data_IF_152300061925
#
_entry.id   IF_152300061925
#
_cell.length_a   1.000
_cell.length_b   1.000
_cell.length_c   1.000
_cell.angle_alpha   90.00
_cell.angle_beta   90.00
_cell.angle_gamma   90.00
#
_symmetry.space_group_name_H-M   'P 1'
#
loop_
_entity.id
_entity.type
_entity.pdbx_description
1 polymer ?
#
# COMPACT_ATOMS: atom_id res chain seq x y z
N UNK A 1 9.49 -22.69 14.98
CA UNK A 1 9.06 -22.11 13.91
C UNK A 1 8.76 -20.98 13.28
N UNK A 2 9.79 -20.69 12.14
CA UNK A 2 9.46 -19.76 11.88
C UNK A 2 8.54 -18.84 11.37
N UNK A 3 7.82 -17.53 11.53
CA UNK A 3 6.64 -16.90 10.94
C UNK A 3 7.05 -15.71 10.56
N UNK A 4 7.03 -15.11 9.22
CA UNK A 4 7.07 -13.99 8.58
C UNK A 4 5.43 -13.68 7.64
N UNK A 5 5.16 -12.39 8.38
CA UNK A 5 3.87 -11.69 7.58
C UNK A 5 4.14 -10.91 6.45
N UNK A 6 3.36 -10.83 5.56
CA UNK A 6 2.81 -10.00 4.55
C UNK A 6 1.96 -9.09 4.90
N UNK A 7 2.91 -7.82 3.99
CA UNK A 7 2.20 -6.68 4.26
C UNK A 7 1.97 -5.69 3.29
N UNK A 8 0.67 -4.99 3.37
CA UNK A 8 0.27 -4.41 2.17
C UNK A 8 0.27 -2.80 2.55
N UNK A 9 0.95 -1.51 2.24
CA UNK A 9 0.91 -0.34 1.87
C UNK A 9 1.05 0.65 1.03
N UNK A 10 0.68 1.87 1.10
CA UNK A 10 0.45 2.85 0.08
C UNK A 10 2.23 3.04 -0.54
N UNK A 11 2.47 3.66 -1.50
CA UNK A 11 3.42 4.63 -2.20
C UNK A 11 4.23 5.74 -1.43
N UNK A 12 2.85 6.43 -0.61
CA UNK A 12 3.07 7.42 0.34
C UNK A 12 3.20 7.19 1.50
N UNK A 13 3.15 5.16 2.11
CA UNK A 13 3.19 5.79 3.21
C UNK A 13 4.75 5.67 4.24
N UNK A 14 4.73 5.88 5.11
CA UNK A 14 6.26 6.29 6.04
C UNK A 14 6.58 4.81 6.04
N UNK A 15 7.91 5.11 6.21
CA UNK A 15 8.86 3.78 6.43
C UNK A 15 8.48 2.47 7.36
N UNK A 16 7.91 1.57 6.95
CA UNK A 16 7.02 0.08 8.01
C UNK A 16 8.24 -0.57 8.30
N UNK A 17 7.85 -1.47 9.68
CA UNK A 17 9.10 -2.19 10.09
C UNK A 17 8.02 -3.43 9.74
N UNK A 18 8.67 -4.52 8.71
CA UNK A 18 8.28 -5.72 8.61
C UNK A 18 8.56 -6.66 10.17
N UNK A 19 7.29 -7.26 10.15
CA UNK A 19 7.30 -8.84 11.59
C UNK A 19 7.49 -9.87 10.96
N UNK A 20 8.68 -10.19 11.60
CA UNK A 20 8.95 -11.84 11.80
C UNK A 20 9.24 -11.91 13.00
N UNK A 21 8.86 -14.01 13.00
CA UNK A 21 9.33 -14.52 14.12
C UNK A 21 10.28 -15.40 13.91
N UNK A 22 11.39 -15.34 14.93
CA UNK A 22 12.21 -14.62 15.55
C UNK A 22 12.61 -13.13 14.90
N UNK A 23 12.61 -11.88 15.67
CA UNK A 23 12.96 -10.66 15.44
C UNK A 23 14.20 -10.66 15.14
N UNK A 24 14.78 -11.42 15.31
CA UNK A 24 16.28 -11.16 15.29
C UNK A 24 17.59 -12.01 13.81
N UNK A 25 16.19 -11.89 13.00
CA UNK A 25 16.67 -12.61 11.75
C UNK A 25 16.96 -11.17 10.82
N UNK A 26 17.29 -11.69 9.61
CA UNK A 26 18.27 -10.46 8.59
C UNK A 26 17.10 -10.73 7.49
N UNK A 27 16.83 -9.26 7.26
CA UNK A 27 15.77 -9.29 5.54
C UNK A 27 16.65 -8.96 4.68
N UNK A 28 16.36 -9.39 3.33
CA UNK A 28 16.69 -9.48 2.01
C UNK A 28 16.09 -9.36 1.41
N UNK A 29 16.37 -8.82 -0.38
CA UNK A 29 15.18 -8.55 -1.23
C UNK A 29 15.47 -7.76 -1.98
N UNK A 30 14.01 -6.79 -1.93
CA UNK A 30 14.09 -5.63 -2.86
C UNK A 30 15.47 -4.32 -2.00
N UNK A 31 15.54 -3.32 -2.91
CA UNK A 31 16.53 -2.44 -2.91
C UNK A 31 15.39 -1.26 -1.61
N UNK A 32 14.53 -1.68 -1.46
CA UNK A 32 13.43 -0.55 -0.41
C UNK A 32 13.60 -1.25 1.07
N UNK A 33 13.99 -2.54 1.17
CA UNK A 33 14.08 -3.41 2.73
C UNK A 33 15.56 -3.21 2.88
N UNK A 34 15.82 -2.56 4.34
CA UNK A 34 16.53 -2.74 4.90
C UNK A 34 17.19 -4.33 5.44
N UNK A 35 18.12 -4.49 5.96
CA UNK A 35 18.28 -5.86 6.95
C UNK A 35 17.75 -6.08 7.90
N UNK A 36 17.34 -5.02 8.72
CA UNK A 36 16.64 -4.73 9.91
C UNK A 36 15.12 -4.78 9.84
N UNK A 37 14.68 -5.39 8.58
CA UNK A 37 13.35 -5.26 7.75
C UNK A 37 12.54 -4.23 7.83
N UNK A 38 13.41 -2.71 8.15
CA UNK A 38 12.62 -1.45 7.59
C UNK A 38 12.19 -1.84 6.15
N UNK A 39 11.11 -1.27 5.54
CA UNK A 39 10.65 -0.76 3.85
C UNK A 39 9.96 0.55 4.03
N UNK A 40 10.62 0.85 2.57
CA UNK A 40 10.57 2.04 2.12
C UNK A 40 9.47 2.24 0.82
N UNK A 41 8.23 1.88 1.19
CA UNK A 41 7.47 2.56 -0.01
C UNK A 41 7.83 3.58 -1.07
N UNK A 42 8.41 4.17 -0.90
CA UNK A 42 8.58 5.53 -1.87
C UNK A 42 9.98 5.07 -2.57
N UNK A 43 10.68 4.55 -1.79
CA UNK A 43 11.84 3.88 -3.09
C UNK A 43 11.35 2.41 -3.67
N UNK A 44 10.62 1.81 -3.52
CA UNK A 44 9.93 0.54 -4.32
C UNK A 44 8.99 0.77 -5.44
N UNK A 45 8.03 1.86 -5.18
CA UNK A 45 7.20 2.29 -5.59
C UNK A 45 6.10 1.51 -6.10
N UNK A 46 4.50 1.79 -6.60
CA UNK A 46 3.59 0.71 -6.60
C UNK A 46 4.25 -0.55 -7.72
N UNK A 47 3.91 -1.44 -6.56
CA UNK A 47 4.09 -2.56 -7.21
C UNK A 47 3.83 -4.16 -6.41
N UNK A 48 4.31 -5.06 -6.63
CA UNK A 48 4.13 -6.35 -5.49
C UNK A 48 6.50 -7.07 -5.62
N UNK A 49 6.03 -6.43 -4.38
CA UNK A 49 8.00 -6.94 -3.64
C UNK A 49 8.02 -8.61 -3.07
N UNK A 50 8.89 -9.53 -3.54
CA UNK A 50 9.58 -10.46 -2.39
C UNK A 50 10.44 -10.20 -1.66
N UNK A 51 9.87 -10.13 -0.75
CA UNK A 51 10.98 -9.62 0.42
C UNK A 51 11.41 -11.57 1.59
N UNK A 52 12.14 -12.11 1.54
CA UNK A 52 13.15 -13.22 2.08
C UNK A 52 13.57 -12.31 3.70
N UNK A 53 13.10 -13.09 4.60
CA UNK A 53 13.63 -13.38 5.51
C UNK A 53 14.21 -14.61 6.29
N UNK A 54 15.85 -14.29 6.43
CA UNK A 54 16.56 -15.17 7.23
C UNK A 54 16.84 -15.27 8.52
N UNK A 55 17.02 -16.20 9.32
CA UNK A 55 17.20 -16.73 10.50
C UNK A 55 18.21 -17.81 10.81
N UNK A 56 19.20 -17.87 11.46
CA UNK A 56 19.91 -19.22 11.57
C UNK A 56 19.88 -19.16 13.61
N UNK A 57 19.62 -20.13 14.02
CA UNK A 57 19.76 -20.07 15.59
C UNK A 57 20.87 -20.49 15.81
N UNK A 58 20.85 -20.58 17.03
CA UNK A 58 21.85 -21.05 17.85
C UNK A 58 23.31 -22.33 17.88
N UNK A 59 22.56 -23.27 17.25
CA UNK A 59 22.80 -24.32 17.00
C UNK A 59 23.25 -24.77 15.32
N UNK A 60 23.40 -23.43 14.86
CA UNK A 60 23.72 -23.29 13.27
C UNK A 60 21.88 -24.13 12.16
N UNK A 61 20.81 -23.99 13.06
CA UNK A 61 20.11 -24.02 12.04
C UNK A 61 19.15 -22.97 11.05
N UNK A 62 19.71 -22.90 9.52
CA UNK A 62 19.07 -21.96 8.71
C UNK A 62 17.42 -22.34 8.50
N UNK A 63 17.14 -21.04 8.47
CA UNK A 63 15.71 -21.20 7.97
C UNK A 63 15.65 -20.06 7.39
N UNK A 64 14.74 -19.73 6.25
CA UNK A 64 14.70 -19.12 5.00
C UNK A 64 12.91 -18.64 4.87
N UNK A 65 12.22 -17.65 5.18
CA UNK A 65 11.21 -17.19 4.62
C UNK A 65 10.53 -16.18 3.68
N UNK A 66 9.91 -16.20 2.19
CA UNK A 66 9.77 -15.17 2.13
C UNK A 66 8.21 -14.66 2.09
N UNK A 67 8.30 -13.40 2.04
CA UNK A 67 6.95 -12.71 2.26
C UNK A 67 7.07 -11.81 0.92
N UNK A 68 5.43 -11.38 0.65
CA UNK A 68 5.19 -10.36 -0.43
C UNK A 68 4.82 -9.37 0.29
N UNK A 69 5.33 -8.12 -0.13
CA UNK A 69 4.92 -6.66 0.18
C UNK A 69 4.42 -5.91 -1.32
N UNK A 70 3.06 -5.59 -1.20
CA UNK A 70 2.26 -4.76 -1.82
C UNK A 70 2.15 -3.61 -1.75
N UNK A 71 2.61 -2.61 -2.80
CA UNK A 71 2.66 -0.66 -2.29
C UNK A 71 1.60 -0.77 -3.67
N UNK A 72 0.39 -0.52 -2.96
CA UNK A 72 -0.76 0.53 -4.15
C UNK A 72 -0.61 2.08 -4.39
N UNK A 73 -1.24 2.37 -4.99
CA UNK A 73 -1.16 3.61 -5.38
C UNK A 73 -2.46 4.51 -4.38
N UNK A 74 -2.52 5.92 -4.54
CA UNK A 74 -3.31 6.14 -3.77
C UNK A 74 -4.57 7.11 -4.48
N UNK A 75 -5.26 6.65 -4.21
CA UNK A 75 -6.97 6.81 -4.77
C UNK A 75 -6.53 8.61 -5.13
N UNK A 76 -6.36 9.01 -6.79
CA UNK A 76 -6.47 10.36 -6.68
C UNK A 76 -8.10 10.55 -7.42
N UNK A 77 -8.49 11.75 -6.79
CA UNK A 77 -9.75 11.85 -7.34
C UNK A 77 -9.83 12.62 -8.32
N UNK A 78 -10.34 12.28 -9.42
CA UNK A 78 -10.46 12.93 -10.79
C UNK A 78 -11.59 13.97 -10.96
N UNK A 79 -11.94 15.24 -9.95
CA UNK A 79 -13.12 15.93 -10.41
C UNK A 79 -13.10 16.42 -11.68
N UNK A 80 -14.29 15.92 -12.75
CA UNK A 80 -14.46 16.92 -13.75
C UNK A 80 -14.91 18.35 -14.00
N UNK A 81 -13.80 18.79 -14.52
CA UNK A 81 -13.67 20.11 -14.46
C UNK A 81 -15.33 20.66 -14.73
N UNK A 82 -15.65 21.74 -13.30
CA UNK A 82 -16.74 22.45 -13.16
C UNK A 82 -17.29 23.60 -14.02
N UNK A 83 -16.00 23.80 -14.86
CA UNK A 83 -16.80 24.80 -16.28
C UNK A 83 -17.80 24.41 -17.23
N UNK A 84 -17.58 22.76 -17.20
CA UNK A 84 -18.63 22.06 -18.15
C UNK A 84 -20.63 22.18 -17.16
N UNK A 85 -20.56 22.55 -16.13
CA UNK A 85 -21.41 22.72 -15.39
C UNK A 85 -21.70 24.19 -15.58
N UNK A 86 -21.41 25.29 -15.87
CA UNK A 86 -21.98 26.51 -16.03
C UNK A 86 -22.72 26.89 -17.26
N UNK A 87 -22.80 26.03 -18.06
CA UNK A 87 -23.25 26.14 -19.53
C UNK A 87 -24.56 25.24 -19.64
N UNK A 88 -24.76 24.55 -18.74
CA UNK A 88 -26.08 23.49 -18.59
C UNK A 88 -27.02 24.16 -17.59
N UNK A 89 -27.88 24.90 -18.09
CA UNK A 89 -29.06 25.74 -17.27
C UNK A 89 -30.42 24.49 -16.82
N UNK A 90 -29.78 23.44 -16.19
CA UNK A 90 -30.71 22.64 -15.64
C UNK A 90 -29.96 21.72 -14.81
N UNK A 91 -31.11 21.91 -13.46
CA UNK A 91 -30.84 20.78 -12.29
C UNK A 91 -29.92 19.73 -12.20
N UNK A 92 -28.82 19.79 -12.55
CA UNK A 92 -28.19 18.29 -12.57
C UNK A 92 -28.19 17.46 -11.45
N UNK A 93 -28.67 16.28 -10.74
CA UNK A 93 -28.60 15.49 -10.02
C UNK A 93 -27.04 15.04 -9.67
N UNK A 94 -26.14 15.59 -8.71
CA UNK A 94 -24.97 15.66 -8.36
C UNK A 94 -23.99 13.94 -8.23
N UNK A 95 -24.97 13.13 -8.11
CA UNK A 95 -25.04 11.85 -8.34
C UNK A 95 -24.72 11.57 -9.91
N UNK A 96 -24.97 11.90 -10.59
CA UNK A 96 -24.84 11.69 -12.33
C UNK A 96 -23.17 12.09 -12.38
N UNK A 97 -22.95 13.53 -11.94
CA UNK A 97 -21.67 14.08 -12.58
C UNK A 97 -20.35 13.69 -11.57
N UNK A 98 -20.49 12.79 -10.04
CA UNK A 98 -19.31 12.41 -9.79
C UNK A 98 -19.34 11.13 -9.87
N UNK A 99 -18.54 10.66 -11.32
CA UNK A 99 -17.88 9.59 -11.44
C UNK A 99 -16.97 9.32 -10.51
N UNK A 100 -16.89 9.12 -9.18
CA UNK A 100 -16.05 8.25 -8.57
C UNK A 100 -15.22 7.23 -8.62
N UNK A 101 -14.10 7.20 -10.02
CA UNK A 101 -13.56 6.32 -10.06
C UNK A 101 -12.51 6.08 -9.24
N UNK A 102 -12.82 5.33 -8.29
CA UNK A 102 -11.59 4.67 -7.19
C UNK A 102 -10.62 3.75 -7.87
N UNK A 103 -9.66 4.22 -7.72
CA UNK A 103 -8.34 3.57 -8.18
C UNK A 103 -7.08 3.21 -7.67
N UNK A 104 -6.82 2.26 -6.45
CA UNK A 104 -7.61 1.25 -6.83
C UNK A 104 -8.91 0.87 -5.98
N UNK A 105 -9.58 0.01 -6.72
CA UNK A 105 -10.63 -0.88 -6.62
C UNK A 105 -11.08 -1.31 -4.99
N UNK A 106 -11.71 -0.30 -4.15
CA UNK A 106 -11.87 -0.73 -2.87
C UNK A 106 -11.98 0.37 -1.61
N UNK A 107 -12.38 1.73 -2.34
CA UNK A 107 -12.45 2.87 -1.37
C UNK A 107 -13.64 3.19 -1.29
N UNK A 108 -14.80 2.53 0.02
CA UNK A 108 -16.01 3.15 0.10
C UNK A 108 -16.11 4.50 0.69
N UNK A 109 -16.56 5.55 -0.47
CA UNK A 109 -16.63 7.00 -0.16
C UNK A 109 -18.18 7.07 0.69
N UNK A 110 -17.77 8.03 1.84
CA UNK A 110 -18.62 8.37 2.69
C UNK A 110 -18.90 9.82 2.48
N UNK A 111 -19.64 10.41 1.84
CA UNK A 111 -20.51 11.85 1.83
C UNK A 111 -21.31 12.27 2.83
N UNK A 112 -20.78 13.14 3.50
CA UNK A 112 -21.62 13.87 4.48
C UNK A 112 -22.23 15.15 3.95
N UNK A 113 -23.29 14.59 4.19
CA UNK A 113 -23.73 15.84 3.68
C UNK A 113 -23.84 17.04 4.43
N UNK A 114 -23.37 18.36 4.71
CA UNK A 114 -22.90 19.29 5.57
C UNK A 114 -24.59 19.99 4.78
N UNK A 115 -25.47 19.99 5.79
CA UNK A 115 -26.97 20.89 5.60
C UNK A 115 -26.64 21.81 6.13
#
# INVERSE_FOLDING_TARGET
>A
MVVAQDAVLCENSPLTQLIAIPSTGTWSGDTAVTPSGIFDPAISGIGTFSVNYQYTDMNGCFVERMVEVVVEAFPVIAALDTALLCSATGTLPLTEVLQLTSNPSGGMFSLRSIK
#
